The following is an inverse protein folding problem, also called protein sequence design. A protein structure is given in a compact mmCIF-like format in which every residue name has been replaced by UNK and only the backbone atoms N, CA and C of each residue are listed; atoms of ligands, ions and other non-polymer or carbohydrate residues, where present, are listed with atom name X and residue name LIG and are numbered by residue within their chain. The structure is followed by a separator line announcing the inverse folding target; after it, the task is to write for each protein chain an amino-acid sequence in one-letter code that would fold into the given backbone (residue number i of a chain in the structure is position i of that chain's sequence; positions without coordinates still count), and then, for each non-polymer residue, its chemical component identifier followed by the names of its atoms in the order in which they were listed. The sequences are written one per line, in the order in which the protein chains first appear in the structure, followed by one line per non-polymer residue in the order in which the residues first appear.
data_IF_126211390607
#
_entry.id   IF_126211390607
#
_cell.length_a   1.000
_cell.length_b   1.000
_cell.length_c   1.000
_cell.angle_alpha   90.00
_cell.angle_beta   90.00
_cell.angle_gamma   90.00
#
_symmetry.space_group_name_H-M   'P 1'
#
loop_
_entity.id
_entity.type
_entity.pdbx_description
1 polymer ?
#
# COMPACT_ATOMS: atom_id res chain seq x y z
N UNK A 1 -3.38 -12.19 -7.90
CA UNK A 1 -3.54 -11.28 -9.19
C UNK A 1 -2.34 -11.51 -10.12
N UNK A 2 -2.46 -11.83 -11.25
CA UNK A 2 -1.58 -12.23 -12.38
C UNK A 2 -1.48 -11.00 -13.54
N UNK A 3 -1.16 -10.15 -13.72
CA UNK A 3 -0.89 -9.58 -15.17
C UNK A 3 -0.21 -10.06 -16.55
N UNK A 4 -0.53 -9.82 -17.52
CA UNK A 4 0.32 -10.51 -18.80
C UNK A 4 1.23 -9.45 -19.15
N UNK A 5 2.63 -9.96 -18.66
CA UNK A 5 3.49 -9.46 -19.42
C UNK A 5 3.94 -8.95 -20.68
N UNK A 6 3.74 -10.25 -21.64
CA UNK A 6 3.92 -10.07 -22.87
C UNK A 6 2.67 -11.06 -23.75
N UNK A 7 2.12 -10.27 -24.38
CA UNK A 7 1.05 -10.24 -25.49
C UNK A 7 1.85 -10.82 -26.68
N UNK A 8 1.02 -11.96 -27.36
CA UNK A 8 1.91 -12.44 -28.28
C UNK A 8 0.95 -11.40 -29.37
N UNK A 9 1.51 -11.52 -31.12
CA UNK A 9 1.03 -10.93 -31.71
C UNK A 9 -0.04 -11.11 -32.26
N UNK A 10 -1.39 -10.19 -32.42
CA UNK A 10 -2.83 -10.58 -32.87
C UNK A 10 -2.77 -11.24 -34.15
N UNK A 11 -3.77 -12.18 -34.08
CA UNK A 11 -3.95 -13.22 -35.01
C UNK A 11 -4.66 -12.34 -36.23
N UNK A 12 -4.94 -13.17 -37.21
CA UNK A 12 -5.55 -12.31 -38.31
C UNK A 12 -7.43 -11.93 -38.24
N UNK A 13 -7.79 -13.08 -36.89
CA UNK A 13 -8.95 -12.27 -36.36
C UNK A 13 -8.60 -10.99 -35.35
N UNK A 14 -7.60 -10.45 -35.21
CA UNK A 14 -7.08 -9.33 -33.75
C UNK A 14 -7.24 -10.09 -32.87
N UNK A 15 -7.10 -11.39 -32.33
CA UNK A 15 -7.42 -12.01 -30.95
C UNK A 15 -5.36 -11.99 -31.00
N UNK A 16 -5.35 -12.04 -29.43
CA UNK A 16 -3.76 -12.03 -28.59
C UNK A 16 -4.23 -12.27 -27.77
N UNK A 17 -3.02 -13.72 -27.28
CA UNK A 17 -2.98 -14.41 -25.99
C UNK A 17 -1.63 -14.17 -25.60
N UNK A 18 -1.79 -14.30 -23.80
CA UNK A 18 -0.88 -14.30 -23.15
C UNK A 18 0.71 -15.12 -23.28
N UNK A 19 2.16 -14.67 -23.43
CA UNK A 19 2.17 -16.00 -23.57
C UNK A 19 3.42 -15.74 -22.29
N UNK A 20 3.37 -14.88 -21.73
CA UNK A 20 4.06 -14.47 -20.63
C UNK A 20 3.69 -14.11 -19.29
N UNK A 21 2.84 -14.63 -18.23
CA UNK A 21 2.07 -14.27 -17.04
C UNK A 21 3.14 -13.58 -15.91
N UNK A 22 3.24 -12.48 -15.63
CA UNK A 22 3.56 -11.86 -14.52
C UNK A 22 2.91 -12.08 -12.99
N UNK A 23 3.28 -12.21 -11.81
CA UNK A 23 3.05 -12.14 -10.55
C UNK A 23 2.98 -10.81 -10.58
N UNK A 24 1.69 -10.12 -10.05
CA UNK A 24 1.32 -8.59 -10.08
C UNK A 24 2.04 -8.47 -8.15
N UNK A 25 3.72 -8.29 -8.54
CA UNK A 25 4.09 -7.71 -7.15
C UNK A 25 3.76 -6.25 -7.07
N UNK A 26 3.12 -6.34 -5.45
CA UNK A 26 2.58 -5.37 -5.03
C UNK A 26 3.57 -4.04 -4.94
N UNK A 27 3.21 -3.11 -5.55
CA UNK A 27 4.32 -1.36 -5.31
C UNK A 27 4.89 -1.14 -4.02
N UNK A 28 4.22 -1.80 -2.99
CA UNK A 28 4.41 -1.87 -1.60
C UNK A 28 5.26 -2.85 -1.62
N UNK A 29 6.51 -2.50 -0.81
CA UNK A 29 7.43 -3.62 -0.40
C UNK A 29 6.91 -4.71 0.67
N UNK A 30 6.87 -5.67 0.89
CA UNK A 30 6.72 -6.37 2.08
C UNK A 30 6.78 -6.01 3.25
N UNK A 31 5.57 -5.64 3.65
CA UNK A 31 5.87 -4.72 5.17
C UNK A 31 6.18 -6.14 6.40
N UNK A 32 6.79 -6.12 6.79
CA UNK A 32 6.93 -7.26 7.77
C UNK A 32 6.05 -6.95 9.06
N UNK A 33 5.41 -7.70 9.67
CA UNK A 33 4.46 -7.40 10.55
C UNK A 33 4.77 -6.07 11.64
N UNK A 34 5.94 -6.63 11.81
CA UNK A 34 7.09 -5.50 13.33
C UNK A 34 7.08 -3.73 12.58
N UNK A 35 7.20 -4.29 11.32
CA UNK A 35 7.32 -2.58 10.69
C UNK A 35 6.26 -1.92 10.01
N UNK A 36 5.15 -2.91 10.50
CA UNK A 36 3.77 -2.03 10.48
C UNK A 36 3.31 -1.73 12.00
N UNK A 37 3.84 -2.45 12.65
CA UNK A 37 3.48 -1.98 14.04
C UNK A 37 4.05 -1.11 14.65
N UNK A 38 5.22 -0.99 13.72
CA UNK A 38 6.24 0.50 14.62
C UNK A 38 5.67 1.85 13.68
N UNK A 39 5.19 1.74 12.63
CA UNK A 39 4.09 2.74 12.00
C UNK A 39 2.93 3.33 12.33
N UNK A 40 2.72 2.16 12.71
CA UNK A 40 1.21 2.27 13.52
C UNK A 40 1.18 2.86 14.79
N UNK A 41 2.08 2.71 15.90
CA UNK A 41 2.34 2.78 17.03
C UNK A 41 3.05 4.48 16.84
N UNK A 42 3.93 4.96 15.53
CA UNK A 42 4.12 6.11 15.40
C UNK A 42 3.00 7.20 14.96
N UNK A 43 2.03 6.80 14.28
CA UNK A 43 0.79 7.76 13.74
C UNK A 43 0.03 7.49 15.14
N UNK A 44 -0.02 6.86 16.21
CA UNK A 44 -0.82 7.05 17.08
C UNK A 44 -0.57 8.00 18.38
N UNK A 45 0.93 7.97 18.36
CA UNK A 45 1.48 8.30 19.48
C UNK A 45 1.35 9.94 18.94
N UNK A 46 1.81 10.94 17.48
CA UNK A 46 0.94 11.65 17.17
C UNK A 46 -0.28 12.64 17.18
N UNK A 47 -0.98 11.37 17.43
CA UNK A 47 -2.64 11.85 17.26
C UNK A 47 -2.65 11.89 18.81
N UNK A 48 -2.13 10.95 19.69
CA UNK A 48 -2.16 11.26 21.18
C UNK A 48 -1.59 12.67 21.32
N UNK A 49 -0.64 13.17 21.05
CA UNK A 49 0.30 14.08 21.67
C UNK A 49 -0.40 15.34 21.64
N UNK A 50 -1.09 15.10 19.85
CA UNK A 50 -1.93 16.36 19.94
C UNK A 50 -3.11 16.99 20.29
N UNK A 51 -3.90 15.30 20.72
CA UNK A 51 -4.83 15.75 21.50
C UNK A 51 -4.58 16.27 22.79
N UNK A 52 -3.44 15.82 23.92
CA UNK A 52 -3.13 16.11 24.49
C UNK A 52 -2.78 17.61 24.93
N UNK A 53 -2.09 18.19 23.98
CA UNK A 53 -2.10 19.49 23.68
C UNK A 53 -3.16 20.37 23.67
N UNK A 54 -3.90 19.81 23.02
CA UNK A 54 -5.37 20.35 22.77
C UNK A 54 -6.31 20.47 24.34
N UNK A 55 -6.45 19.51 24.70
CA UNK A 55 -6.96 18.86 25.74
C UNK A 55 -5.92 20.34 26.87
N UNK A 56 -4.72 20.29 27.16
CA UNK A 56 -4.22 21.20 28.19
C UNK A 56 -4.73 22.71 27.73
N UNK A 57 -4.44 22.71 26.56
CA UNK A 57 -5.09 24.20 26.35
C UNK A 57 -6.94 24.58 26.42
N UNK A 58 -7.49 23.41 26.59
CA UNK A 58 -8.73 23.70 26.90
C UNK A 58 -8.81 23.94 28.12
N UNK A 59 -8.15 23.42 29.26
CA UNK A 59 -8.20 23.54 30.89
C UNK A 59 -7.55 24.39 31.48
N UNK A 60 -6.58 25.34 30.42
CA UNK A 60 -6.13 26.77 30.43
C UNK A 60 -7.06 27.64 30.65
N UNK A 61 -8.04 27.73 29.38
CA UNK A 61 -8.96 29.11 28.94
C UNK A 61 -10.43 28.82 30.19
#
# INVERSE_FOLDING_TARGET
MHVCKTLSQPNESGLQTCLEWQEQTSFLPNLTVQQADQMLIAIVGCFAIVFIVKQVLSLLK
#
